data_IF_794410456769
#
_entry.id   IF_794410456769
#
_cell.length_a   1.000
_cell.length_b   1.000
_cell.length_c   1.000
_cell.angle_alpha   90.00
_cell.angle_beta   90.00
_cell.angle_gamma   90.00
#
_symmetry.space_group_name_H-M   'P 1'
#
loop_
_entity.id
_entity.type
_entity.pdbx_description
1 polymer ?
#
# COMPACT_ATOMS: atom_id res chain seq x y z
N UNK A 1 33.22 11.14 9.40
CA UNK A 1 31.74 11.15 9.40
C UNK A 1 31.23 9.97 9.56
N UNK A 2 30.33 10.00 11.17
CA UNK A 2 29.93 8.53 11.54
C UNK A 2 28.45 8.20 10.67
N UNK A 3 28.54 7.29 10.84
CA UNK A 3 26.89 6.06 9.73
C UNK A 3 25.71 6.31 10.87
N UNK A 4 25.17 7.49 10.04
CA UNK A 4 23.49 7.19 9.72
C UNK A 4 22.89 5.59 9.50
N UNK A 5 21.96 5.21 10.50
CA UNK A 5 21.30 3.97 10.10
C UNK A 5 19.71 5.17 9.81
N UNK A 6 19.14 4.63 8.78
CA UNK A 6 17.76 5.56 8.11
C UNK A 6 17.04 3.95 7.60
N UNK A 7 15.77 3.69 8.06
CA UNK A 7 14.76 3.29 7.72
C UNK A 7 13.95 3.86 6.89
N UNK A 8 12.62 3.27 5.68
CA UNK A 8 11.20 3.81 5.14
C UNK A 8 10.08 2.79 5.63
N UNK A 9 9.38 3.44 6.20
CA UNK A 9 8.61 2.56 6.95
C UNK A 9 7.53 3.25 5.68
N UNK A 10 6.71 2.67 5.12
CA UNK A 10 5.18 2.99 4.17
C UNK A 10 4.52 2.45 4.71
N UNK A 11 3.11 3.05 5.28
CA UNK A 11 2.07 2.63 6.12
C UNK A 11 0.76 2.78 4.62
N UNK A 12 0.47 1.60 4.52
CA UNK A 12 -0.88 1.62 3.68
C UNK A 12 -2.40 1.34 3.68
N UNK A 13 -3.11 2.18 4.10
CA UNK A 13 -4.62 2.32 4.81
C UNK A 13 -5.39 2.52 3.79
N UNK A 14 -5.97 1.75 3.50
CA UNK A 14 -7.72 2.24 2.92
C UNK A 14 -8.50 2.03 3.87
N UNK A 15 -9.53 2.45 4.27
CA UNK A 15 -11.29 1.92 4.68
C UNK A 15 -11.81 1.19 4.64
N UNK A 16 -12.94 0.67 5.03
CA UNK A 16 -13.50 -0.41 4.02
C UNK A 16 -14.42 0.56 2.99
N UNK A 17 -14.59 0.61 2.07
CA UNK A 17 -15.79 1.11 1.27
C UNK A 17 -16.40 -0.20 0.39
N UNK A 18 -16.31 -1.26 0.42
CA UNK A 18 -17.20 -2.28 0.43
C UNK A 18 -18.12 -1.97 1.03
N UNK A 19 -19.58 -2.33 0.79
CA UNK A 19 -21.05 -2.77 1.25
C UNK A 19 -21.22 -3.64 1.08
N UNK A 20 -21.25 -4.84 2.48
CA UNK A 20 -21.56 -5.87 2.53
C UNK A 20 -22.67 -6.73 2.44
N UNK A 21 -24.25 -5.77 2.29
CA UNK A 21 -25.32 -5.74 2.18
C UNK A 21 -25.43 -5.52 0.91
N UNK A 22 -25.21 -4.90 0.26
CA UNK A 22 -25.68 -4.61 -1.29
C UNK A 22 -24.08 -5.49 -2.34
N UNK A 23 -23.00 -6.06 -1.78
CA UNK A 23 -21.73 -6.99 -2.40
C UNK A 23 -21.35 -5.68 -3.35
N UNK A 24 -21.23 -4.42 -2.97
CA UNK A 24 -20.93 -3.36 -4.11
C UNK A 24 -19.86 -2.79 -3.14
N UNK A 25 -18.51 -1.99 -3.95
CA UNK A 25 -17.75 -0.99 -3.64
C UNK A 25 -18.51 0.37 -3.85
N UNK A 26 -18.49 1.22 -3.00
CA UNK A 26 -18.85 2.56 -2.70
C UNK A 26 -18.11 3.53 -3.28
N UNK A 27 -17.10 3.04 -2.96
CA UNK A 27 -15.71 4.33 -3.91
C UNK A 27 -14.87 3.18 -4.15
N UNK A 28 -14.43 3.52 -5.52
CA UNK A 28 -13.04 2.94 -5.83
C UNK A 28 -11.56 3.19 -5.68
N UNK A 29 -11.37 3.85 -4.42
CA UNK A 29 -10.33 3.94 -4.17
C UNK A 29 -9.39 2.78 -3.44
N UNK A 30 -9.70 1.91 -3.25
CA UNK A 30 -8.06 0.27 -3.03
C UNK A 30 -7.70 0.18 -4.26
N UNK A 31 -8.75 0.22 -5.51
CA UNK A 31 -8.04 0.23 -6.75
C UNK A 31 -6.97 1.35 -7.46
N UNK A 32 -7.66 2.23 -7.04
CA UNK A 32 -7.33 3.75 -7.81
C UNK A 32 -5.69 3.79 -6.95
N UNK A 33 -5.43 3.46 -5.18
CA UNK A 33 -4.49 3.54 -4.50
C UNK A 33 -3.34 2.95 -4.82
N UNK A 34 -3.35 1.03 -5.35
CA UNK A 34 -3.12 0.69 -5.85
C UNK A 34 -2.59 0.61 -7.09
N UNK A 35 -2.76 0.97 -7.87
CA UNK A 35 -2.62 0.74 -9.18
C UNK A 35 -1.77 2.25 -9.55
N UNK A 36 -1.80 3.53 -8.66
CA UNK A 36 -1.11 4.42 -9.45
C UNK A 36 0.06 4.99 -7.97
N UNK A 37 -0.59 4.69 -6.75
CA UNK A 37 0.52 4.89 -5.34
C UNK A 37 1.17 3.93 -4.76
N UNK A 38 1.16 2.85 -4.58
CA UNK A 38 1.21 2.01 -3.85
C UNK A 38 2.58 0.83 -4.59
N UNK A 39 1.52 0.59 -6.46
CA UNK A 39 2.56 -0.32 -7.26
C UNK A 39 3.95 0.68 -7.50
N UNK A 40 4.13 1.85 -7.49
CA UNK A 40 4.63 2.49 -7.67
C UNK A 40 6.14 2.90 -6.89
N UNK A 41 5.47 2.86 -5.42
CA UNK A 41 6.10 2.72 -4.47
C UNK A 41 7.12 1.61 -4.42
N UNK A 42 6.38 0.35 -4.88
CA UNK A 42 7.54 -0.70 -4.65
C UNK A 42 7.82 -1.12 -5.75
N UNK A 43 7.84 -0.80 -6.93
CA UNK A 43 8.28 -0.16 -8.77
C UNK A 43 9.83 0.48 -8.21
N UNK A 44 9.81 1.52 -7.40
CA UNK A 44 10.99 2.42 -6.80
C UNK A 44 11.77 1.52 -6.17
N UNK A 45 11.14 1.23 -5.31
CA UNK A 45 12.75 0.06 -4.42
C UNK A 45 12.74 -1.19 -5.37
N UNK A 46 12.00 -1.66 -6.05
CA UNK A 46 12.43 -2.70 -6.98
C UNK A 46 13.69 -2.56 -7.85
N UNK A 47 13.84 -1.37 -8.50
CA UNK A 47 14.63 -0.71 -9.85
C UNK A 47 15.83 -0.55 -8.60
N UNK A 48 16.10 0.15 -7.91
CA UNK A 48 17.09 0.55 -6.86
C UNK A 48 16.87 -0.62 -5.84
N UNK A 49 18.27 -1.30 -6.24
CA UNK A 49 18.40 -2.43 -5.49
C UNK A 49 19.57 -2.42 -4.06
N UNK A 50 19.77 -1.18 -3.98
CA UNK A 50 20.62 -0.44 -2.30
C UNK A 50 19.62 0.14 -1.65
N UNK A 51 18.41 0.57 -2.13
CA UNK A 51 17.40 1.20 -1.51
C UNK A 51 16.76 -0.06 -0.51
N UNK A 52 16.42 0.41 1.10
CA UNK A 52 15.89 -0.43 1.77
C UNK A 52 14.04 0.11 2.74
N UNK A 53 13.09 -0.39 2.17
CA UNK A 53 11.79 0.03 2.95
C UNK A 53 11.06 -1.03 3.68
N UNK A 54 10.20 -0.64 4.30
CA UNK A 54 9.32 -1.69 4.95
C UNK A 54 7.91 -1.40 4.52
N UNK A 55 6.97 -2.36 3.81
CA UNK A 55 6.10 -2.07 3.70
C UNK A 55 4.53 -2.37 4.90
N UNK A 56 3.98 -1.86 5.06
CA UNK A 56 3.25 -2.40 6.26
C UNK A 56 1.82 -2.29 5.70
N UNK A 57 0.41 -2.94 5.32
CA UNK A 57 -0.49 -3.13 4.58
C UNK A 57 -2.04 -3.12 5.84
N UNK A 58 -3.03 -2.14 6.25
CA UNK A 58 -3.64 -2.83 7.13
C UNK A 58 -4.61 -4.08 6.86
N UNK A 59 -5.15 -4.73 7.72
CA UNK A 59 -6.14 -5.96 7.35
C UNK A 59 -6.97 -5.51 6.39
N UNK A 60 -7.86 -4.28 6.95
CA UNK A 60 -8.43 -3.61 5.59
C UNK A 60 -8.46 -3.29 4.14
N UNK A 61 -7.17 -3.11 4.44
CA UNK A 61 -6.52 -2.60 2.34
C UNK A 61 -6.01 -3.89 2.59
N UNK A 62 -6.30 -4.86 2.81
CA UNK A 62 -5.44 -6.63 2.08
C UNK A 62 -6.88 -7.21 1.93
N UNK A 63 -7.75 -7.44 2.42
CA UNK A 63 -9.42 -7.73 2.54
C UNK A 63 -9.83 -7.32 0.68
N UNK A 64 -9.93 -5.97 1.25
CA UNK A 64 -10.59 -5.20 -0.22
C UNK A 64 -9.34 -5.78 -1.39
N UNK A 65 -7.99 -5.67 -1.44
CA UNK A 65 -7.02 -6.01 -2.53
C UNK A 65 -7.77 -7.43 -3.22
N UNK A 66 -8.13 -8.37 -1.92
CA UNK A 66 -8.08 -10.05 -2.81
C UNK A 66 -9.16 -10.46 -2.88
N UNK A 67 -10.25 -9.52 -2.68
CA UNK A 67 -11.78 -9.54 -3.11
C UNK A 67 -11.98 -9.54 -4.40
#
# INVERSE_FOLDING_TARGET
MNKLFVTFLWHFHQPIYKDFSLNKYLLPWVRSHLTKNYYMMAKLIEENKNAKATFNFTPSLVEQTLD
#
